data_IF_894356291922
#
_entry.id   IF_894356291922
#
_cell.length_a   1.000
_cell.length_b   1.000
_cell.length_c   1.000
_cell.angle_alpha   90.00
_cell.angle_beta   90.00
_cell.angle_gamma   90.00
#
_symmetry.space_group_name_H-M   'P 1'
#
loop_
_entity.id
_entity.type
_entity.pdbx_description
1 polymer ?
#
# COMPACT_ATOMS: atom_id res chain seq x y z
N UNK A 1 6.52 24.35 12.58
CA UNK A 1 7.48 23.14 12.65
C UNK A 1 6.69 21.67 12.34
N UNK A 2 7.27 20.73 11.87
CA UNK A 2 6.46 19.56 11.41
C UNK A 2 6.91 18.69 12.40
N UNK A 3 5.81 17.91 12.46
CA UNK A 3 5.71 16.96 14.14
C UNK A 3 6.10 16.01 13.47
N UNK A 4 5.80 14.51 12.64
CA UNK A 4 6.22 13.85 12.03
C UNK A 4 6.79 13.82 10.96
N UNK A 5 7.77 12.65 11.88
CA UNK A 5 8.80 12.01 11.38
C UNK A 5 9.05 10.92 10.91
N UNK A 6 9.38 10.67 8.92
CA UNK A 6 9.36 9.86 8.10
C UNK A 6 10.35 8.34 8.69
N UNK A 7 10.09 7.31 8.97
CA UNK A 7 10.91 6.40 9.32
C UNK A 7 10.58 4.86 8.42
N UNK A 8 11.68 4.48 7.59
CA UNK A 8 11.77 3.32 6.54
C UNK A 8 11.42 2.19 7.13
N UNK A 9 10.73 0.84 6.69
CA UNK A 9 10.83 -0.03 7.08
C UNK A 9 11.58 -1.25 6.00
N UNK A 10 11.48 -0.78 5.16
CA UNK A 10 11.83 -2.20 4.17
C UNK A 10 11.78 -0.91 2.59
N UNK A 11 13.50 -0.97 2.25
CA UNK A 11 14.04 -0.75 0.79
C UNK A 11 12.83 -1.80 -0.54
N UNK A 12 12.39 -0.99 -1.25
CA UNK A 12 11.67 -1.93 -2.15
C UNK A 12 12.31 -1.77 -3.48
N UNK A 13 13.54 -0.84 -3.88
CA UNK A 13 14.02 -0.44 -5.09
C UNK A 13 15.14 -2.04 -5.14
N UNK A 14 15.57 -2.61 -4.53
CA UNK A 14 16.39 -3.50 -4.86
C UNK A 14 15.12 -4.71 -5.23
N UNK A 15 13.74 -4.95 -5.34
CA UNK A 15 12.72 -6.16 -5.16
C UNK A 15 11.87 -5.40 -6.64
N UNK A 16 11.91 -4.58 -6.73
CA UNK A 16 11.17 -3.90 -7.63
C UNK A 16 10.32 -4.36 -8.82
N UNK A 17 10.11 -5.53 -9.38
CA UNK A 17 9.38 -6.03 -10.11
C UNK A 17 8.47 -7.39 -9.47
N UNK A 18 8.84 -8.36 -8.69
CA UNK A 18 7.88 -8.75 -7.92
C UNK A 18 7.31 -8.71 -6.73
N UNK A 19 7.81 -7.51 -5.70
CA UNK A 19 7.46 -6.80 -4.52
C UNK A 19 6.22 -5.84 -4.57
N UNK A 20 6.45 -5.12 -6.25
CA UNK A 20 5.08 -4.24 -6.77
C UNK A 20 3.78 -5.10 -7.33
N UNK A 21 4.12 -6.05 -7.95
CA UNK A 21 3.17 -6.63 -8.48
C UNK A 21 2.06 -7.64 -7.07
N UNK A 22 2.41 -8.18 -5.34
CA UNK A 22 2.23 -8.46 -4.67
C UNK A 22 1.57 -7.18 -3.89
N UNK A 23 2.11 -5.72 -3.64
CA UNK A 23 1.36 -5.08 -3.38
C UNK A 23 0.16 -4.04 -3.78
N UNK A 24 0.30 -4.76 -5.66
CA UNK A 24 -0.99 -4.27 -6.47
C UNK A 24 -1.72 -5.29 -6.39
N UNK A 25 -2.00 -6.40 -6.11
CA UNK A 25 -3.07 -7.50 -5.81
C UNK A 25 -2.47 -8.44 -7.11
N UNK A 26 -1.84 -7.73 -7.91
CA UNK A 26 -1.67 -8.45 -8.95
C UNK A 26 -1.00 -9.70 -9.61
N UNK A 27 -0.50 -10.47 -8.58
CA UNK A 27 0.30 -11.50 -8.51
C UNK A 27 -0.62 -12.79 -9.03
N UNK A 28 -1.56 -12.91 -8.84
CA UNK A 28 -2.38 -14.10 -9.58
C UNK A 28 -2.48 -13.77 -11.04
N UNK A 29 -3.08 -12.80 -11.33
CA UNK A 29 -2.83 -12.51 -12.57
C UNK A 29 -1.90 -12.97 -13.54
N UNK A 30 -0.62 -12.20 -13.09
CA UNK A 30 0.66 -12.12 -13.82
C UNK A 30 1.18 -13.78 -13.59
N UNK A 31 1.07 -14.64 -12.64
CA UNK A 31 1.65 -16.06 -13.09
C UNK A 31 0.23 -16.44 -14.21
N UNK A 32 -0.74 -16.04 -14.20
CA UNK A 32 -1.86 -16.82 -15.02
C UNK A 32 -1.10 -16.51 -16.47
N UNK A 33 -1.04 -14.78 -16.78
CA UNK A 33 -0.15 -14.58 -18.01
C UNK A 33 1.39 -15.04 -18.16
N UNK A 34 1.95 -15.44 -17.31
CA UNK A 34 3.02 -16.22 -17.87
C UNK A 34 3.11 -17.70 -18.29
N UNK A 35 2.03 -18.10 -17.53
CA UNK A 35 1.80 -19.75 -18.05
C UNK A 35 1.27 -19.33 -19.81
N UNK A 36 0.47 -18.28 -20.05
CA UNK A 36 -0.41 -18.28 -21.31
C UNK A 36 1.09 -17.85 -22.21
N UNK A 37 2.17 -17.33 -21.72
CA UNK A 37 3.04 -17.02 -22.65
C UNK A 37 4.14 -18.08 -23.01
N UNK A 38 3.67 -18.92 -22.19
CA UNK A 38 4.86 -20.59 -22.23
C UNK A 38 3.89 -21.30 -23.21
N UNK A 39 2.60 -21.28 -22.96
CA UNK A 39 1.90 -22.11 -24.42
C UNK A 39 1.53 -21.55 -25.41
N UNK A 40 1.94 -20.02 -25.38
CA UNK A 40 2.38 -19.71 -27.12
C UNK A 40 3.87 -20.46 -27.62
N UNK A 41 4.67 -19.81 -26.55
CA UNK A 41 5.88 -21.02 -26.95
C UNK A 41 5.84 -22.20 -27.53
N UNK A 42 5.52 -22.87 -26.82
CA UNK A 42 5.35 -24.45 -27.02
C UNK A 42 4.62 -24.95 -27.97
N UNK A 43 3.53 -24.02 -28.71
CA UNK A 43 2.72 -24.39 -29.70
C UNK A 43 3.22 -24.13 -30.88
N UNK A 44 4.21 -22.87 -30.52
CA UNK A 44 5.36 -22.32 -32.39
C UNK A 44 6.31 -23.48 -31.94
N UNK A 45 6.97 -23.96 -30.85
CA UNK A 45 7.57 -25.16 -31.15
C UNK A 45 7.63 -25.95 -31.62
N UNK A 46 6.13 -26.96 -31.09
CA UNK A 46 5.43 -27.79 -31.51
C UNK A 46 5.05 -27.77 -33.34
N UNK A 47 4.87 -26.25 -33.76
CA UNK A 47 4.54 -26.03 -35.08
C UNK A 47 5.77 -26.23 -36.37
N UNK A 48 6.90 -25.97 -35.37
CA UNK A 48 8.23 -26.05 -36.01
C UNK A 48 9.03 -27.30 -36.18
N UNK A 49 8.74 -28.01 -34.91
CA UNK A 49 8.57 -29.72 -35.15
C UNK A 49 8.19 -30.46 -36.28
N UNK A 50 6.69 -30.36 -36.32
CA UNK A 50 5.62 -30.81 -37.28
C UNK A 50 6.31 -29.96 -38.48
N UNK A 51 6.43 -29.15 -38.83
CA UNK A 51 7.10 -28.31 -40.43
C UNK A 51 8.56 -28.74 -40.78
N UNK A 52 9.22 -29.14 -39.54
CA UNK A 52 10.67 -29.79 -40.11
C UNK A 52 10.39 -31.47 -40.47
N UNK A 53 9.55 -32.39 -39.69
CA UNK A 53 9.51 -33.65 -39.68
C UNK A 53 8.31 -34.23 -41.10
N UNK A 54 7.48 -33.28 -41.60
CA UNK A 54 6.49 -33.44 -41.72
C UNK A 54 6.91 -33.30 -43.59
N UNK A 55 6.24 -34.17 -44.25
CA UNK A 55 6.03 -34.33 -45.74
C UNK A 55 4.80 -34.67 -46.03
N UNK A 56 3.78 -34.61 -45.40
CA UNK A 56 2.74 -34.89 -45.39
C UNK A 56 1.58 -33.57 -46.21
N UNK A 57 1.08 -33.42 -46.16
CA UNK A 57 -0.31 -32.05 -47.04
C UNK A 57 -1.37 -31.77 -45.62
N UNK A 58 -1.61 -33.47 -44.66
CA UNK A 58 -2.39 -32.98 -44.08
C UNK A 58 -2.10 -32.37 -42.85
N UNK A 59 -0.66 -32.09 -42.40
CA UNK A 59 0.09 -31.67 -41.31
C UNK A 59 0.00 -30.28 -41.23
N UNK A 60 -0.43 -29.81 -42.90
CA UNK A 60 -0.65 -28.38 -42.74
C UNK A 60 -1.06 -27.51 -42.11
N UNK A 61 -2.75 -28.04 -42.28
CA UNK A 61 -3.74 -27.44 -41.23
C UNK A 61 -3.41 -27.49 -39.56
N UNK A 62 -2.66 -28.25 -39.41
CA UNK A 62 -2.12 -28.77 -37.82
C UNK A 62 -1.05 -27.62 -37.66
N UNK A 63 -0.13 -27.14 -38.61
CA UNK A 63 0.82 -26.72 -37.87
C UNK A 63 0.33 -24.82 -38.29
N UNK A 64 -1.10 -24.78 -39.42
CA UNK A 64 -1.55 -23.66 -39.29
C UNK A 64 -2.17 -22.72 -37.89
N UNK A 65 -3.03 -23.92 -37.15
CA UNK A 65 -3.47 -24.11 -36.09
C UNK A 65 -2.55 -23.64 -34.59
N UNK A 66 -1.60 -24.38 -34.58
CA UNK A 66 -0.72 -24.13 -33.45
C UNK A 66 0.56 -22.88 -33.56
N UNK A 67 0.57 -22.25 -35.09
CA UNK A 67 1.03 -20.87 -35.17
C UNK A 67 0.00 -19.94 -34.89
N UNK A 68 -1.18 -19.95 -35.48
CA UNK A 68 -2.24 -19.07 -34.89
C UNK A 68 -2.16 -19.20 -33.37
N UNK A 69 -2.70 -20.20 -32.67
CA UNK A 69 -2.71 -20.12 -31.02
C UNK A 69 -1.43 -19.29 -30.46
N UNK A 70 -0.31 -19.81 -30.90
CA UNK A 70 0.96 -19.25 -30.88
C UNK A 70 1.33 -18.21 -31.00
N UNK A 71 0.71 -17.54 -32.07
CA UNK A 71 0.89 -16.19 -32.11
C UNK A 71 0.02 -15.00 -31.31
N UNK A 72 -1.53 -15.57 -31.37
CA UNK A 72 -2.36 -15.22 -30.38
C UNK A 72 -2.16 -14.85 -28.95
N UNK A 73 -1.61 -16.13 -28.59
CA UNK A 73 -1.21 -16.29 -26.73
C UNK A 73 0.14 -15.20 -26.65
N UNK A 74 1.20 -15.05 -27.93
CA UNK A 74 2.37 -14.65 -27.84
C UNK A 74 1.58 -12.74 -27.69
N UNK A 75 1.09 -12.08 -28.87
CA UNK A 75 0.71 -11.05 -28.70
C UNK A 75 -0.26 -10.59 -27.60
N UNK A 76 -1.05 -11.48 -26.70
CA UNK A 76 -1.85 -11.04 -25.75
C UNK A 76 -0.62 -11.05 -24.27
N UNK A 77 -0.07 -12.00 -24.34
CA UNK A 77 1.24 -12.23 -23.32
C UNK A 77 2.20 -11.15 -22.92
N UNK A 78 2.26 -10.72 -24.50
CA UNK A 78 3.32 -9.33 -24.37
C UNK A 78 2.46 -8.15 -23.96
N UNK A 79 2.11 -8.22 -24.35
CA UNK A 79 0.88 -6.61 -24.55
C UNK A 79 0.77 -6.67 -23.05
N UNK A 80 0.16 -7.64 -22.60
CA UNK A 80 0.17 -7.55 -20.86
C UNK A 80 1.04 -7.91 -19.68
N UNK A 81 2.23 -8.19 -20.22
CA UNK A 81 3.53 -8.09 -19.57
C UNK A 81 4.23 -6.91 -19.74
N UNK A 82 4.08 -6.40 -20.88
CA UNK A 82 4.93 -5.13 -21.35
C UNK A 82 3.67 -3.98 -20.46
N UNK A 83 2.46 -4.13 -20.48
CA UNK A 83 1.53 -2.72 -19.67
C UNK A 83 1.71 -3.29 -18.42
N UNK A 84 2.10 -4.66 -17.91
CA UNK A 84 2.52 -4.58 -16.08
C UNK A 84 3.42 -4.25 -15.45
N UNK A 85 4.56 -3.97 -16.58
CA UNK A 85 5.72 -3.55 -16.05
C UNK A 85 5.74 -1.86 -16.42
N UNK A 86 5.32 -1.73 -17.50
CA UNK A 86 4.83 0.18 -17.54
C UNK A 86 3.88 0.60 -16.37
N UNK A 87 2.79 -0.22 -16.35
CA UNK A 87 1.72 0.55 -15.24
C UNK A 87 2.64 0.19 -13.67
N UNK A 88 3.61 -0.62 -13.50
CA UNK A 88 4.11 -0.83 -12.13
C UNK A 88 5.38 0.17 -12.58
N UNK A 89 6.20 1.08 -13.12
CA UNK A 89 7.39 1.77 -13.40
C UNK A 89 6.61 2.81 -13.42
N UNK A 90 5.36 4.07 -13.85
CA UNK A 90 4.25 4.58 -13.61
C UNK A 90 4.12 4.90 -11.90
N UNK A 91 3.63 3.84 -11.32
CA UNK A 91 3.12 4.00 -9.83
C UNK A 91 4.20 3.60 -8.42
N UNK A 92 5.70 3.37 -8.97
CA UNK A 92 6.87 3.91 -8.50
C UNK A 92 6.93 3.82 -7.02
N UNK A 93 6.29 2.97 -6.22
CA UNK A 93 6.38 2.68 -5.01
C UNK A 93 8.23 1.92 -4.78
N UNK A 94 8.55 2.94 -4.03
CA UNK A 94 9.86 2.66 -3.42
C UNK A 94 10.52 2.34 -2.35
N UNK A 95 9.79 2.25 -1.33
CA UNK A 95 9.78 2.13 0.01
C UNK A 95 8.32 1.69 0.98
N UNK A 96 8.55 1.05 2.05
CA UNK A 96 7.64 0.97 2.91
C UNK A 96 8.25 1.78 4.03
N UNK A 97 7.45 2.39 4.91
CA UNK A 97 7.58 3.03 5.88
C UNK A 97 6.61 3.78 6.97
N UNK A 98 6.86 3.86 7.47
CA UNK A 98 5.29 4.78 8.68
C UNK A 98 5.97 6.37 8.95
N UNK A 99 4.95 7.12 9.54
CA UNK A 99 5.58 8.61 10.18
C UNK A 99 5.48 8.36 11.54
N UNK A 100 6.03 8.99 12.16
CA UNK A 100 6.78 9.07 13.99
C UNK A 100 6.12 9.77 14.69
N UNK A 101 5.80 10.46 15.70
CA UNK A 101 5.73 11.38 17.00
C UNK A 101 5.98 11.03 18.09
N UNK A 102 6.83 11.46 18.81
CA UNK A 102 6.80 11.64 20.13
C UNK A 102 6.17 12.65 20.80
N UNK A 103 5.13 12.62 21.30
CA UNK A 103 3.84 13.28 21.82
C UNK A 103 3.91 13.27 23.72
N UNK A 104 3.55 14.26 23.73
CA UNK A 104 3.61 14.22 25.75
C UNK A 104 1.46 14.28 25.52
N UNK A 105 1.07 13.79 26.66
CA UNK A 105 -0.36 13.63 26.95
C UNK A 105 -0.88 14.75 28.00
N UNK A 106 -1.38 15.79 27.56
CA UNK A 106 -1.89 16.93 28.18
C UNK A 106 -3.01 16.75 28.94
N UNK A 107 -3.95 15.48 28.23
CA UNK A 107 -5.27 15.50 28.92
C UNK A 107 -5.97 14.36 28.51
N UNK A 108 -6.45 13.43 29.35
CA UNK A 108 -7.54 12.25 29.01
C UNK A 108 -8.74 12.82 29.29
N UNK A 109 -9.77 11.93 28.85
CA UNK A 109 -11.28 12.20 29.16
C UNK A 109 -11.71 11.19 28.40
N UNK A 110 -13.11 10.62 29.33
CA UNK A 110 -13.53 9.33 28.83
C UNK A 110 -14.81 10.36 27.99
N UNK A 111 -15.06 9.85 26.67
CA UNK A 111 -15.86 10.61 25.58
C UNK A 111 -17.40 10.23 25.72
N UNK A 112 -17.79 9.21 25.97
CA UNK A 112 -19.14 8.29 25.61
C UNK A 112 -18.49 6.55 25.74
N UNK A 113 -19.53 6.48 26.48
CA UNK A 113 -20.44 5.00 26.49
C UNK A 113 -21.53 4.70 25.07
N UNK A 114 -21.17 4.95 24.52
CA UNK A 114 -22.40 4.28 23.52
C UNK A 114 -22.43 3.47 23.18
N UNK A 115 -22.94 2.45 24.29
CA UNK A 115 -23.89 1.26 24.04
C UNK A 115 -22.02 0.70 25.09
N UNK A 116 -22.08 -0.77 24.72
CA UNK A 116 -20.79 -1.27 26.02
C UNK A 116 -19.31 -0.90 25.77
N UNK A 117 -19.11 -0.20 24.64
CA UNK A 117 -18.00 0.26 24.16
C UNK A 117 -17.30 1.52 24.78
N UNK A 118 -16.05 1.73 25.40
CA UNK A 118 -15.81 2.83 26.37
C UNK A 118 -14.71 3.64 25.01
N UNK A 119 -14.80 4.89 25.24
CA UNK A 119 -14.19 5.65 23.89
C UNK A 119 -13.96 6.88 25.03
N UNK A 120 -11.73 6.77 24.67
CA UNK A 120 -10.97 8.05 25.57
C UNK A 120 -10.89 8.82 24.36
N UNK A 121 -10.59 10.23 24.94
CA UNK A 121 -9.90 11.25 23.95
C UNK A 121 -8.50 11.66 24.92
N UNK A 122 -7.70 11.44 23.81
CA UNK A 122 -5.98 12.37 24.33
C UNK A 122 -6.11 13.15 23.49
N UNK A 123 -5.77 14.62 24.42
CA UNK A 123 -5.23 16.01 23.44
C UNK A 123 -3.51 15.38 24.11
N UNK A 124 -2.91 15.65 23.35
CA UNK A 124 -1.49 15.48 23.21
C UNK A 124 -0.57 16.32 22.65
N UNK A 125 0.68 16.84 23.02
CA UNK A 125 1.62 17.92 22.71
C UNK A 125 3.19 17.40 21.61
N UNK A 126 3.61 17.67 21.09
CA UNK A 126 4.76 17.27 20.56
C UNK A 126 5.81 17.15 22.11
N UNK A 127 6.78 16.49 22.38
CA UNK A 127 7.18 16.53 23.26
C UNK A 127 8.53 17.24 24.06
N UNK A 128 8.93 17.61 22.20
CA UNK A 128 10.24 18.17 21.96
C UNK A 128 10.14 19.74 22.53
N UNK A 129 8.74 19.88 21.74
CA UNK A 129 8.29 21.75 21.64
C UNK A 129 7.30 22.10 22.43
N UNK A 130 7.07 22.95 23.36
CA UNK A 130 6.05 23.06 24.62
C UNK A 130 5.55 24.58 24.10
N UNK A 131 5.78 24.67 22.43
CA UNK A 131 4.66 25.75 21.58
C UNK A 131 3.88 24.90 20.78
N UNK A 132 4.34 23.53 20.41
CA UNK A 132 3.46 22.91 19.20
C UNK A 132 2.12 22.67 19.78
N UNK A 133 1.48 22.48 17.93
CA UNK A 133 -0.12 21.97 18.22
C UNK A 133 -0.34 21.01 18.74
N UNK A 134 -1.54 21.22 19.50
CA UNK A 134 -1.99 20.15 20.51
C UNK A 134 -3.25 19.26 19.30
N UNK A 135 -2.75 17.42 19.59
CA UNK A 135 -3.26 16.35 18.48
C UNK A 135 -4.26 15.98 19.42
N UNK A 136 -5.22 15.91 18.69
CA UNK A 136 -6.38 14.96 19.46
C UNK A 136 -6.89 14.05 18.70
N UNK A 137 -6.61 12.65 19.42
CA UNK A 137 -6.80 11.43 19.28
C UNK A 137 -7.83 10.77 20.01
N UNK A 138 -8.72 10.00 19.21
CA UNK A 138 -9.55 9.06 19.88
C UNK A 138 -9.37 7.21 19.74
N UNK A 139 -9.51 7.12 21.06
CA UNK A 139 -9.18 5.78 20.79
C UNK A 139 -10.27 4.88 21.66
N UNK A 140 -10.37 3.63 21.45
CA UNK A 140 -11.29 2.80 22.21
C UNK A 140 -10.32 2.55 23.81
N UNK A 141 -9.41 2.20 23.83
CA UNK A 141 -8.95 2.00 24.71
C UNK A 141 -8.04 2.74 25.51
N UNK A 142 -7.84 3.14 27.24
CA UNK A 142 -6.82 3.84 27.40
C UNK A 142 -5.63 3.76 27.22
N UNK A 143 -5.01 2.72 27.10
CA UNK A 143 -3.72 2.53 26.96
C UNK A 143 -2.88 2.52 27.75
N UNK A 144 -3.13 2.65 29.23
CA UNK A 144 -2.48 3.02 30.03
C UNK A 144 -2.03 4.27 30.16
N UNK A 145 -2.22 5.49 29.39
CA UNK A 145 -2.22 6.52 29.54
C UNK A 145 -2.51 7.52 30.20
N UNK A 146 -1.66 8.26 31.00
CA UNK A 146 -1.95 8.77 31.93
C UNK A 146 -1.46 10.65 31.55
N UNK A 147 -1.65 11.97 32.26
CA UNK A 147 -1.57 12.98 31.67
C UNK A 147 -0.08 13.47 32.29
N UNK A 148 1.28 13.81 31.26
CA UNK A 148 2.50 13.69 31.84
C UNK A 148 3.00 12.85 31.15
N UNK A 149 2.52 11.48 30.48
CA UNK A 149 2.92 10.59 30.20
C UNK A 149 3.51 11.07 28.52
N UNK A 150 4.54 10.15 28.37
CA UNK A 150 5.46 10.23 27.16
C UNK A 150 4.59 9.20 26.12
N UNK A 151 4.11 9.27 24.89
CA UNK A 151 3.79 8.47 24.07
C UNK A 151 4.51 8.09 22.67
N UNK A 152 4.90 7.26 22.09
CA UNK A 152 5.54 7.54 20.30
C UNK A 152 4.26 7.35 19.70
N UNK A 153 3.54 8.11 18.71
CA UNK A 153 2.08 7.69 17.48
C UNK A 153 2.83 7.45 16.35
N UNK A 154 2.32 6.53 15.58
CA UNK A 154 3.33 5.84 14.52
C UNK A 154 1.73 6.08 13.57
N UNK A 155 1.82 6.03 12.16
CA UNK A 155 0.70 5.31 11.32
C UNK A 155 1.33 3.74 11.59
N UNK A 156 0.11 3.43 10.68
CA UNK A 156 0.41 1.89 9.80
C UNK A 156 1.90 2.37 8.91
N UNK A 157 2.24 1.16 8.89
CA UNK A 157 2.92 0.62 7.32
C UNK A 157 2.35 1.42 5.68
N UNK A 158 3.09 2.42 5.61
CA UNK A 158 2.27 2.83 4.59
C UNK A 158 3.62 2.46 2.96
N UNK A 159 3.22 2.57 1.90
CA UNK A 159 3.70 2.79 0.68
C UNK A 159 4.25 4.20 0.30
N UNK A 160 5.42 4.46 0.19
CA UNK A 160 6.50 5.17 -0.49
C UNK A 160 6.71 5.40 -2.14
N UNK A 161 6.64 6.81 -2.52
CA UNK A 161 7.34 6.67 -4.22
C UNK A 161 8.63 7.29 -3.67
N UNK A 162 9.05 7.55 -2.48
CA UNK A 162 10.32 7.92 -2.44
C UNK A 162 11.29 9.69 -2.64
N UNK A 163 9.69 10.70 -3.39
CA UNK A 163 9.85 11.95 -3.20
C UNK A 163 8.93 12.65 -2.28
N UNK A 164 8.45 11.42 -1.17
CA UNK A 164 7.45 12.34 -0.16
C UNK A 164 8.41 13.41 1.02
N UNK A 165 7.45 13.87 1.43
CA UNK A 165 8.49 14.96 2.71
C UNK A 165 9.00 14.10 3.52
N UNK A 166 10.04 14.34 4.48
CA UNK A 166 10.38 13.31 5.13
C UNK A 166 9.54 13.42 6.69
N UNK A 167 9.79 14.72 6.65
CA UNK A 167 8.42 15.34 7.99
C UNK A 167 7.07 16.15 7.30
N UNK A 168 6.65 15.94 8.15
CA UNK A 168 4.67 16.36 7.97
C UNK A 168 3.98 16.96 8.91
N UNK A 169 3.13 17.74 9.06
CA UNK A 169 2.24 18.43 10.24
C UNK A 169 1.28 16.92 9.91
N UNK A 170 0.60 17.22 11.67
CA UNK A 170 -0.91 16.48 11.77
C UNK A 170 -2.03 16.53 10.66
N UNK A 171 -2.20 18.19 10.10
CA UNK A 171 -3.06 17.83 8.83
C UNK A 171 -2.12 17.07 7.80
N UNK A 172 -1.47 17.54 7.51
CA UNK A 172 -1.00 16.55 6.23
C UNK A 172 -1.01 15.28 6.47
N UNK A 173 -0.46 14.81 7.33
CA UNK A 173 -0.89 13.37 7.95
C UNK A 173 -2.61 12.66 7.56
N UNK A 174 -3.57 13.37 8.04
CA UNK A 174 -4.92 13.42 7.64
C UNK A 174 -5.50 13.82 6.23
N UNK A 175 -4.69 14.55 5.10
CA UNK A 175 -4.78 14.50 3.80
C UNK A 175 -3.77 13.07 3.23
N UNK A 176 -3.28 12.82 3.85
CA UNK A 176 -2.64 12.18 2.75
C UNK A 176 -2.75 10.61 3.06
N UNK A 177 -3.96 9.82 3.96
CA UNK A 177 -4.67 8.92 3.88
C UNK A 177 -5.93 9.49 3.43
N UNK A 178 -6.63 10.57 3.03
CA UNK A 178 -7.57 10.49 2.27
C UNK A 178 -7.50 10.34 0.92
N UNK A 179 -6.12 10.65 0.31
CA UNK A 179 -5.70 10.45 -0.77
C UNK A 179 -5.39 8.75 -0.85
N UNK A 180 -5.54 7.76 -0.16
CA UNK A 180 -5.39 5.96 -0.12
C UNK A 180 -6.63 5.51 -0.63
N UNK A 181 -7.69 6.47 -0.97
CA UNK A 181 -9.25 5.66 -1.53
C UNK A 181 -8.89 4.50 -2.62
N UNK A 182 -7.78 3.99 -2.60
CA UNK A 182 -7.67 2.88 -3.36
C UNK A 182 -6.62 1.83 -2.69
N UNK A 183 -6.54 1.60 -1.40
CA UNK A 183 -6.44 0.44 -0.70
C UNK A 183 -7.45 0.41 0.30
N UNK A 184 -8.69 -0.30 -0.07
CA UNK A 184 -9.72 -0.47 1.09
C UNK A 184 -9.76 -0.19 2.32
N UNK A 185 -10.52 0.45 2.82
CA UNK A 185 -11.11 0.40 4.25
C UNK A 185 -11.27 1.48 5.09
N UNK A 186 -10.94 2.86 4.95
CA UNK A 186 -10.99 3.85 6.24
C UNK A 186 -12.37 4.76 5.63
N UNK A 187 -13.07 4.61 6.39
CA UNK A 187 -14.60 5.77 6.49
C UNK A 187 -14.12 6.75 7.38
N UNK A 188 -13.73 7.96 7.07
CA UNK A 188 -13.11 8.89 7.92
C UNK A 188 -14.94 9.99 7.79
N UNK A 189 -15.40 10.10 9.04
CA UNK A 189 -16.34 10.82 9.65
C UNK A 189 -16.24 12.20 10.19
N UNK A 190 -16.74 13.18 9.26
CA UNK A 190 -16.34 14.44 10.29
C UNK A 190 -17.61 14.84 11.20
N UNK A 191 -17.07 14.11 12.63
CA UNK A 191 -17.92 15.11 13.96
C UNK A 191 -17.35 16.12 13.67
N UNK A 192 -18.34 17.41 13.62
CA UNK A 192 -18.49 18.56 14.11
C UNK A 192 -17.27 19.58 15.09
N UNK A 193 -16.84 18.94 15.31
CA UNK A 193 -15.92 19.57 16.61
C UNK A 193 -14.20 19.88 16.27
N UNK A 194 -14.58 21.13 16.61
CA UNK A 194 -13.27 22.34 16.36
C UNK A 194 -11.92 21.85 16.63
N UNK A 195 -11.15 20.70 16.04
CA UNK A 195 -9.99 20.39 16.39
C UNK A 195 -9.69 19.19 15.34
N UNK A 196 -8.32 19.23 14.76
CA UNK A 196 -8.13 17.73 13.79
C UNK A 196 -7.82 16.72 14.78
N UNK A 197 -9.00 15.85 14.39
CA UNK A 197 -9.10 14.53 15.35
C UNK A 197 -9.29 13.45 14.30
N UNK A 198 -8.23 12.66 15.44
CA UNK A 198 -7.25 11.60 14.30
C UNK A 198 -7.86 10.08 15.28
N UNK A 199 -8.24 9.02 14.61
CA UNK A 199 -9.17 7.50 14.76
C UNK A 199 -8.03 6.71 15.47
N UNK A 200 -8.15 5.83 16.07
CA UNK A 200 -6.77 4.91 16.52
C UNK A 200 -6.61 3.98 15.83
N UNK A 201 -7.77 4.06 14.40
CA UNK A 201 -7.62 2.95 13.39
C UNK A 201 -6.66 3.11 12.56
N UNK A 202 -6.25 4.85 12.92
CA UNK A 202 -5.21 5.35 11.50
C UNK A 202 -3.50 5.59 12.78
N UNK A 203 -3.69 5.33 13.65
CA UNK A 203 -2.56 5.35 14.67
C UNK A 203 -1.73 4.46 15.63
N UNK A 204 -1.10 3.69 15.49
CA UNK A 204 -0.32 3.20 16.79
C UNK A 204 0.12 4.23 17.49
N UNK A 205 -0.59 3.68 19.10
CA UNK A 205 0.06 4.89 19.93
C UNK A 205 0.80 3.83 20.96
N UNK A 206 2.52 3.88 21.46
CA UNK A 206 2.66 3.09 22.23
C UNK A 206 3.29 4.10 23.62
N UNK A 207 2.89 3.82 24.77
CA UNK A 207 3.46 4.55 26.08
C UNK A 207 5.13 4.21 25.96
N UNK A 208 5.30 5.08 26.24
CA UNK A 208 7.26 5.06 26.68
C UNK A 208 7.42 5.24 27.98
#
# INVERSE_FOLDING_TARGET
MKQFHYHEIRNLQEHFFLSNFDILGLKIPMYILMITLCIGILSLIISVVIFIKGKDEDLVIEIVEYLFIGGISMIIGSVFVFGSIWFVFILGYKTIGYYESELTVKKVEEINKIGEQKKYQFTMKEAKNSKGKLITIVSKSRQGLSKGDKAIVKTPPLYFKGGEEKNIDSRELLNFERNKKFLKGSKFERTGLNGDVIKEEDLIIHKK
#
